data_IF_661143207826
#
_entry.id   IF_661143207826
#
_cell.length_a   1.000
_cell.length_b   1.000
_cell.length_c   1.000
_cell.angle_alpha   90.00
_cell.angle_beta   90.00
_cell.angle_gamma   90.00
#
_symmetry.space_group_name_H-M   'P 1'
#
loop_
_entity.id
_entity.type
_entity.pdbx_description
1 polymer ?
#
# COMPACT_ATOMS: atom_id res chain seq x y z
N UNK A 1 10.09 -23.08 21.84
CA UNK A 1 10.74 -24.68 22.10
C UNK A 1 12.03 -24.83 22.39
N UNK A 2 12.40 -25.31 23.19
CA UNK A 2 13.92 -25.74 23.56
C UNK A 2 14.81 -26.37 22.65
N UNK A 3 15.29 -26.53 21.47
CA UNK A 3 16.18 -27.39 20.58
C UNK A 3 17.02 -27.22 20.81
N UNK A 4 17.48 -29.07 21.16
CA UNK A 4 18.95 -29.54 21.12
C UNK A 4 19.80 -29.92 19.76
N UNK A 5 21.16 -29.49 20.01
CA UNK A 5 21.84 -30.28 19.20
C UNK A 5 21.66 -31.83 19.00
N UNK A 6 21.84 -32.45 18.17
CA UNK A 6 22.13 -33.93 18.29
C UNK A 6 23.40 -34.50 19.31
N UNK A 7 23.37 -35.10 19.90
CA UNK A 7 24.82 -35.43 20.70
C UNK A 7 25.00 -34.06 21.64
N UNK A 8 24.18 -33.08 22.24
CA UNK A 8 24.46 -32.06 23.37
C UNK A 8 23.77 -33.03 24.49
N UNK A 9 23.94 -32.67 25.28
CA UNK A 9 23.69 -32.67 26.79
C UNK A 9 22.76 -31.16 27.35
N UNK A 10 22.82 -30.48 26.66
CA UNK A 10 22.17 -28.91 27.30
C UNK A 10 21.62 -28.67 25.68
N UNK A 11 20.62 -27.71 25.85
CA UNK A 11 19.56 -27.23 24.73
C UNK A 11 20.46 -26.44 24.44
N UNK A 12 20.82 -26.22 22.97
CA UNK A 12 21.22 -24.72 21.98
C UNK A 12 20.86 -23.80 21.73
N UNK A 13 19.10 -23.69 22.06
CA UNK A 13 18.07 -22.70 22.36
C UNK A 13 17.35 -23.16 23.67
N UNK A 14 17.73 -22.29 24.79
CA UNK A 14 16.92 -22.42 25.70
C UNK A 14 15.92 -21.45 25.88
N UNK A 15 14.62 -22.28 26.16
CA UNK A 15 13.23 -21.04 26.87
C UNK A 15 13.35 -20.48 27.83
N UNK A 16 13.04 -19.54 28.70
CA UNK A 16 12.75 -18.71 29.83
C UNK A 16 12.19 -19.84 31.29
N UNK A 17 11.18 -20.77 30.47
CA UNK A 17 10.70 -21.58 31.50
C UNK A 17 11.51 -23.28 31.22
N UNK A 18 12.47 -23.79 30.68
CA UNK A 18 13.07 -24.84 30.53
C UNK A 18 14.33 -24.04 31.55
N UNK A 19 14.92 -22.79 31.38
CA UNK A 19 15.81 -22.00 32.66
C UNK A 19 15.47 -22.26 34.17
N UNK A 20 14.21 -21.90 34.34
CA UNK A 20 13.25 -22.08 35.24
C UNK A 20 13.24 -23.60 35.80
N UNK A 21 12.61 -24.90 35.64
CA UNK A 21 12.12 -25.78 35.57
C UNK A 21 13.37 -26.76 35.74
N UNK A 22 14.76 -26.71 34.56
CA UNK A 22 15.88 -27.11 34.78
C UNK A 22 16.47 -26.74 36.31
N UNK A 23 16.61 -25.89 36.60
CA UNK A 23 16.96 -24.95 38.28
C UNK A 23 16.19 -25.83 39.07
N UNK A 24 15.02 -25.97 39.11
CA UNK A 24 14.13 -26.63 40.02
C UNK A 24 14.07 -27.98 40.35
N UNK A 25 13.75 -28.48 39.20
CA UNK A 25 13.11 -30.27 38.85
C UNK A 25 13.83 -31.31 38.75
N UNK A 26 15.67 -30.58 37.95
CA UNK A 26 16.62 -31.78 37.66
C UNK A 26 15.96 -32.73 36.13
N UNK A 27 14.78 -31.67 35.76
CA UNK A 27 14.56 -32.98 34.54
C UNK A 27 15.42 -32.78 33.59
N UNK A 28 15.51 -34.49 33.34
CA UNK A 28 15.94 -34.47 32.13
C UNK A 28 15.24 -34.80 30.89
N UNK A 29 15.31 -33.86 30.01
CA UNK A 29 14.73 -34.01 29.01
C UNK A 29 15.45 -34.66 27.71
N UNK A 30 14.93 -35.65 27.23
CA UNK A 30 15.22 -36.55 26.13
C UNK A 30 14.94 -35.86 24.84
N UNK A 31 15.70 -35.16 24.00
CA UNK A 31 15.53 -34.33 22.82
C UNK A 31 14.40 -35.41 21.72
N UNK A 32 13.78 -35.11 21.14
CA UNK A 32 12.44 -35.72 20.00
C UNK A 32 13.74 -35.27 18.41
N UNK A 33 14.07 -36.74 17.87
CA UNK A 33 14.94 -36.76 16.69
C UNK A 33 13.93 -36.50 15.63
N UNK A 34 14.39 -35.08 15.63
CA UNK A 34 13.40 -34.67 14.25
C UNK A 34 14.03 -35.05 13.32
N UNK A 35 15.21 -34.77 13.00
CA UNK A 35 16.10 -35.79 11.62
C UNK A 35 15.94 -37.24 11.56
N UNK A 36 15.55 -37.91 12.76
CA UNK A 36 15.29 -39.24 11.96
C UNK A 36 14.18 -39.66 11.76
N UNK A 37 13.37 -38.65 11.43
CA UNK A 37 11.80 -38.92 11.07
C UNK A 37 11.86 -38.86 9.77
N UNK A 38 10.78 -40.06 9.02
CA UNK A 38 10.70 -39.90 7.26
C UNK A 38 10.45 -38.71 7.08
N UNK A 39 10.65 -38.71 5.56
CA UNK A 39 10.25 -37.51 4.81
C UNK A 39 9.05 -36.13 5.04
N UNK A 40 7.95 -36.91 5.16
CA UNK A 40 6.67 -36.88 4.73
C UNK A 40 6.36 -36.23 6.66
N UNK A 41 6.52 -36.94 7.34
CA UNK A 41 6.03 -36.52 8.82
C UNK A 41 6.84 -35.36 8.87
N UNK A 42 8.11 -35.12 8.80
CA UNK A 42 9.04 -34.43 8.93
C UNK A 42 8.79 -32.99 8.18
N UNK A 43 8.13 -32.93 7.24
CA UNK A 43 7.61 -31.75 6.08
C UNK A 43 6.00 -31.42 6.49
N UNK A 44 5.83 -32.39 7.49
CA UNK A 44 4.25 -31.92 8.17
C UNK A 44 4.55 -31.50 9.36
N UNK A 45 5.37 -31.54 10.05
CA UNK A 45 5.58 -30.90 11.09
C UNK A 45 6.25 -29.25 10.90
N UNK A 46 7.53 -29.15 9.77
CA UNK A 46 7.68 -27.98 9.59
C UNK A 46 6.68 -27.06 9.06
N UNK A 47 5.70 -27.44 8.73
CA UNK A 47 4.46 -26.79 8.07
C UNK A 47 3.87 -26.12 8.80
N UNK A 48 3.50 -26.82 10.00
CA UNK A 48 2.67 -26.44 11.24
C UNK A 48 3.79 -25.26 12.28
N UNK A 49 4.88 -25.04 12.13
CA UNK A 49 5.16 -24.01 12.74
C UNK A 49 5.23 -23.02 11.85
N UNK A 50 6.06 -21.88 13.28
CA UNK A 50 5.74 -20.23 12.87
C UNK A 50 7.23 -20.28 12.67
N UNK A 51 7.07 -18.53 11.66
CA UNK A 51 8.58 -18.48 11.33
C UNK A 51 10.05 -18.35 12.27
N UNK A 52 9.46 -18.19 13.39
CA UNK A 52 10.40 -17.69 14.66
C UNK A 52 10.98 -19.77 14.62
N UNK A 53 10.38 -20.53 14.72
CA UNK A 53 10.29 -21.91 15.33
C UNK A 53 11.27 -22.06 13.81
N UNK A 54 10.75 -21.70 12.42
CA UNK A 54 11.71 -22.23 11.09
C UNK A 54 13.31 -21.49 11.32
N UNK A 55 13.31 -20.30 12.19
CA UNK A 55 14.27 -20.04 11.88
C UNK A 55 15.43 -20.98 13.08
N UNK A 56 14.95 -20.89 13.97
CA UNK A 56 15.51 -21.54 14.93
C UNK A 56 15.79 -23.09 14.72
N UNK A 57 15.32 -23.67 13.80
CA UNK A 57 15.57 -25.13 13.51
C UNK A 57 16.13 -24.49 12.58
N UNK A 58 16.61 -23.89 11.55
CA UNK A 58 17.64 -24.05 11.02
C UNK A 58 18.83 -23.72 11.68
N UNK A 59 19.27 -23.00 12.69
CA UNK A 59 20.23 -22.45 13.22
C UNK A 59 20.79 -23.62 14.08
N UNK A 60 19.85 -24.89 14.14
CA UNK A 60 20.25 -25.94 14.88
C UNK A 60 20.76 -26.52 13.98
N UNK A 61 20.98 -27.19 12.89
CA UNK A 61 21.45 -27.97 11.95
C UNK A 61 21.72 -27.30 10.51
N UNK A 62 22.87 -27.38 10.05
CA UNK A 62 23.05 -27.23 8.48
C UNK A 62 22.50 -28.51 7.59
N UNK A 63 21.73 -29.78 8.21
CA UNK A 63 21.10 -30.72 7.35
C UNK A 63 19.80 -30.07 7.13
N UNK A 64 19.24 -29.74 8.34
CA UNK A 64 17.81 -28.71 8.71
C UNK A 64 17.56 -27.85 7.61
N UNK A 65 18.82 -26.76 7.75
CA UNK A 65 18.89 -25.33 7.00
C UNK A 65 18.63 -25.58 5.85
N UNK A 66 19.44 -27.01 5.16
CA UNK A 66 18.98 -27.57 3.93
C UNK A 66 17.76 -27.49 3.29
N UNK A 67 16.92 -28.48 3.90
CA UNK A 67 15.70 -29.21 4.21
C UNK A 67 14.82 -27.89 3.97
N UNK A 68 14.98 -27.34 5.26
CA UNK A 68 14.07 -25.74 5.58
C UNK A 68 14.05 -25.10 4.08
N UNK A 69 14.66 -24.79 3.64
CA UNK A 69 15.23 -23.83 2.15
C UNK A 69 14.92 -24.62 1.12
N UNK A 70 14.36 -26.00 1.20
CA UNK A 70 13.85 -26.30 0.04
C UNK A 70 12.32 -26.22 0.41
N UNK A 71 11.71 -25.92 0.98
CA UNK A 71 9.89 -25.98 1.75
C UNK A 71 9.90 -24.32 1.35
N UNK A 72 10.90 -23.60 1.30
CA UNK A 72 10.01 -22.02 0.72
C UNK A 72 8.99 -21.71 1.60
N UNK A 73 8.93 -21.89 2.61
CA UNK A 73 7.78 -21.37 3.43
C UNK A 73 6.89 -19.84 3.10
N UNK A 74 5.96 -19.77 3.34
CA UNK A 74 5.08 -18.61 2.81
C UNK A 74 5.35 -17.50 3.92
N UNK A 75 5.56 -16.23 3.45
CA UNK A 75 5.76 -15.00 4.90
C UNK A 75 4.64 -13.82 3.57
N UNK A 76 4.34 -13.07 4.81
CA UNK A 76 3.82 -11.62 3.44
C UNK A 76 4.60 -11.05 3.07
N UNK A 77 5.93 -10.85 3.99
CA UNK A 77 7.03 -9.79 2.96
C UNK A 77 8.19 -9.95 4.05
N UNK A 78 8.98 -9.01 3.38
CA UNK A 78 10.18 -9.22 3.83
C UNK A 78 10.48 -7.65 3.99
N UNK A 79 10.78 -7.07 5.50
CA UNK A 79 10.58 -5.65 5.82
C UNK A 79 12.01 -5.22 6.71
N UNK A 80 13.04 -4.66 6.04
CA UNK A 80 14.02 -4.21 6.20
C UNK A 80 13.62 -2.62 6.53
N UNK A 81 14.06 -2.44 8.37
CA UNK A 81 14.54 -1.04 8.98
C UNK A 81 15.36 -0.83 9.07
N UNK A 82 15.41 0.35 8.70
CA UNK A 82 17.22 0.72 8.95
C UNK A 82 17.55 2.07 9.64
N UNK A 83 18.56 1.96 10.72
CA UNK A 83 18.99 3.42 11.37
C UNK A 83 20.74 3.38 11.22
N UNK A 84 21.13 3.82 11.53
CA UNK A 84 22.88 3.76 11.93
C UNK A 84 23.27 2.78 13.20
N UNK A 85 21.86 2.63 13.74
CA UNK A 85 22.75 2.45 15.03
C UNK A 85 22.03 0.22 15.16
N UNK A 86 20.96 0.49 14.28
CA UNK A 86 20.43 -1.34 14.11
C UNK A 86 19.93 -1.28 12.78
N UNK A 87 19.76 -2.79 12.33
CA UNK A 87 18.85 -3.13 11.36
C UNK A 87 17.97 -4.14 12.15
N UNK A 88 16.72 -4.07 11.80
CA UNK A 88 15.80 -5.19 12.25
C UNK A 88 14.93 -5.60 10.72
N UNK A 89 14.76 -6.48 10.51
CA UNK A 89 14.83 -7.48 9.61
C UNK A 89 12.98 -8.31 9.69
N UNK A 90 12.09 -8.14 9.54
CA UNK A 90 10.89 -8.47 9.80
C UNK A 90 10.34 -9.64 8.78
N UNK A 91 9.95 -10.51 9.19
CA UNK A 91 8.87 -11.44 8.56
C UNK A 91 7.77 -11.58 9.01
N UNK A 92 6.48 -11.08 8.12
CA UNK A 92 5.49 -11.17 8.51
C UNK A 92 4.82 -12.75 7.81
N UNK A 93 3.36 -13.26 9.30
CA UNK A 93 2.46 -13.91 9.21
C UNK A 93 1.90 -14.37 10.79
N UNK A 94 0.72 -13.33 11.11
CA UNK A 94 0.25 -13.34 12.26
C UNK A 94 0.76 -13.66 13.67
N UNK A 95 2.47 -14.30 13.92
CA UNK A 95 3.29 -13.68 14.83
C UNK A 95 4.69 -13.29 13.51
N UNK A 96 4.79 -12.08 14.02
CA UNK A 96 5.73 -11.26 13.85
C UNK A 96 7.36 -11.92 14.45
N UNK A 97 7.71 -12.19 13.58
CA UNK A 97 9.32 -12.95 13.82
C UNK A 97 10.46 -11.45 13.16
N UNK A 98 10.90 -10.23 14.53
CA UNK A 98 12.01 -9.30 14.35
C UNK A 98 13.01 -9.78 14.46
N UNK A 99 14.11 -9.63 13.45
CA UNK A 99 16.06 -10.35 13.99
C UNK A 99 16.28 -9.19 14.09
N UNK A 100 17.06 -8.37 15.21
CA UNK A 100 17.71 -7.46 15.21
C UNK A 100 18.96 -7.29 15.27
N UNK A 101 19.35 -6.61 14.82
CA UNK A 101 20.94 -6.14 13.88
C UNK A 101 21.58 -5.27 15.48
N UNK A 102 21.89 -5.01 16.05
CA UNK A 102 22.55 -3.88 17.02
C UNK A 102 24.32 -3.87 16.74
N UNK A 103 24.31 -2.80 16.66
CA UNK A 103 25.96 -2.27 16.25
C UNK A 103 27.05 -2.60 17.67
N UNK A 104 27.68 -3.29 17.38
CA UNK A 104 28.94 -3.31 18.25
C UNK A 104 30.16 -2.29 17.90
N UNK A 105 30.68 -1.83 19.41
CA UNK A 105 31.89 -0.74 18.59
C UNK A 105 33.07 -1.16 18.42
N UNK A 106 33.21 -2.96 18.93
CA UNK A 106 34.42 -3.22 18.59
C UNK A 106 34.45 -4.35 17.46
N UNK A 107 34.81 -3.94 16.12
CA UNK A 107 35.25 -4.75 14.86
C UNK A 107 35.91 -5.95 15.13
N UNK A 108 35.51 -6.90 15.64
CA UNK A 108 36.14 -8.47 15.76
C UNK A 108 36.17 -8.83 14.35
N UNK A 109 36.88 -9.36 13.98
CA UNK A 109 37.30 -9.98 12.52
C UNK A 109 36.27 -11.46 12.68
N UNK A 110 34.94 -11.29 12.29
CA UNK A 110 34.58 -12.38 12.50
C UNK A 110 34.49 -13.50 11.18
N UNK A 111 34.70 -14.72 10.97
CA UNK A 111 34.33 -15.18 9.96
C UNK A 111 33.19 -14.79 9.30
N UNK A 112 33.03 -14.79 7.97
CA UNK A 112 32.19 -15.03 6.81
C UNK A 112 30.77 -15.73 6.80
N UNK A 113 29.69 -15.17 7.04
CA UNK A 113 28.11 -14.92 6.89
C UNK A 113 27.72 -16.63 5.93
N UNK A 114 27.70 -17.62 5.85
CA UNK A 114 27.51 -18.83 4.94
C UNK A 114 26.23 -19.67 5.27
N UNK A 115 26.35 -19.96 6.89
CA UNK A 115 25.35 -20.56 7.06
C UNK A 115 24.29 -20.46 8.68
N UNK A 116 23.14 -21.12 8.81
CA UNK A 116 22.28 -20.36 9.76
C UNK A 116 22.90 -20.35 11.44
N UNK A 117 23.81 -22.16 10.92
CA UNK A 117 24.22 -22.48 12.06
C UNK A 117 25.14 -21.61 12.86
N UNK A 118 26.06 -20.85 11.91
CA UNK A 118 26.94 -20.34 12.20
C UNK A 118 26.40 -18.76 13.80
N UNK A 119 25.55 -18.70 13.11
CA UNK A 119 24.53 -17.92 14.16
C UNK A 119 24.36 -18.63 15.42
N UNK A 120 24.39 -19.96 16.16
CA UNK A 120 24.58 -20.57 17.32
C UNK A 120 26.04 -19.65 17.76
N UNK A 121 26.84 -19.57 17.73
CA UNK A 121 27.62 -18.77 18.63
C UNK A 121 28.06 -17.69 18.65
N UNK A 122 27.09 -16.98 18.22
CA UNK A 122 27.10 -15.03 17.99
C UNK A 122 26.45 -14.64 19.44
N UNK A 123 25.83 -15.19 20.48
CA UNK A 123 25.27 -14.46 21.55
C UNK A 123 24.03 -13.92 21.16
N UNK A 124 23.11 -14.40 21.00
CA UNK A 124 21.76 -13.97 20.77
C UNK A 124 20.74 -14.19 22.38
N UNK A 125 20.35 -12.97 22.14
CA UNK A 125 18.99 -12.73 23.45
C UNK A 125 17.58 -13.22 22.90
N UNK A 126 16.91 -13.59 23.36
CA UNK A 126 15.59 -14.10 22.90
C UNK A 126 14.43 -13.36 23.59
N UNK A 127 13.63 -12.14 23.59
CA UNK A 127 12.49 -12.06 24.17
C UNK A 127 11.16 -11.81 23.19
N UNK A 128 10.32 -12.61 23.83
CA UNK A 128 9.16 -13.46 23.15
C UNK A 128 9.41 -13.55 21.66
N UNK A 129 9.40 -12.73 20.51
CA UNK A 129 9.43 -12.63 18.92
C UNK A 129 10.58 -11.50 18.35
N UNK A 130 11.52 -11.34 19.63
CA UNK A 130 12.68 -10.56 18.81
C UNK A 130 14.16 -11.48 19.09
N UNK A 131 14.41 -11.62 18.00
CA UNK A 131 15.61 -12.14 17.70
C UNK A 131 17.13 -11.09 17.79
N UNK A 132 17.70 -10.86 18.96
CA UNK A 132 18.76 -9.81 19.11
C UNK A 132 20.17 -10.45 18.43
N UNK A 133 20.78 -9.94 18.07
CA UNK A 133 22.13 -10.47 17.25
C UNK A 133 23.17 -9.53 17.28
N UNK A 134 24.56 -9.56 17.99
CA UNK A 134 25.21 -8.63 18.12
C UNK A 134 26.30 -9.04 16.66
N UNK A 135 26.03 -8.12 16.47
CA UNK A 135 27.28 -8.31 14.61
C UNK A 135 27.96 -6.70 14.43
N UNK A 136 28.65 -7.01 13.63
CA UNK A 136 29.89 -6.47 12.69
C UNK A 136 29.60 -6.14 11.07
N UNK A 137 30.32 -5.29 10.70
CA UNK A 137 30.16 -4.66 9.12
C UNK A 137 28.91 -4.87 8.19
N UNK A 138 28.29 -3.93 7.57
CA UNK A 138 27.03 -4.36 6.69
C UNK A 138 27.31 -4.87 6.13
N UNK A 139 27.60 -5.68 5.32
CA UNK A 139 27.55 -6.50 4.01
C UNK A 139 27.58 -7.67 5.21
N UNK A 140 27.70 -8.01 6.51
CA UNK A 140 27.35 -9.42 6.89
C UNK A 140 26.16 -9.69 7.45
N UNK A 141 25.18 -8.06 7.82
CA UNK A 141 24.32 -8.17 8.21
C UNK A 141 23.01 -8.71 6.96
N UNK A 142 23.47 -8.06 5.67
CA UNK A 142 22.68 -8.58 4.71
C UNK A 142 22.84 -10.32 4.14
N UNK A 143 24.39 -10.55 4.45
CA UNK A 143 24.52 -11.86 4.10
C UNK A 143 23.12 -12.91 5.07
N UNK A 144 23.42 -12.21 6.11
CA UNK A 144 22.61 -12.66 7.43
C UNK A 144 20.84 -13.11 6.96
N UNK A 145 20.26 -11.69 6.45
CA UNK A 145 19.05 -11.42 5.86
C UNK A 145 18.91 -12.12 4.77
N UNK A 146 20.14 -12.97 3.84
CA UNK A 146 19.55 -13.29 3.06
C UNK A 146 19.29 -15.10 2.90
N UNK A 147 20.42 -15.43 4.63
CA UNK A 147 19.81 -16.59 4.44
C UNK A 147 18.35 -16.82 5.43
N UNK A 148 17.89 -16.03 6.07
CA UNK A 148 16.80 -16.23 6.50
C UNK A 148 15.70 -15.94 5.43
N UNK A 149 15.91 -14.80 4.68
CA UNK A 149 15.17 -14.89 3.30
C UNK A 149 15.04 -16.25 2.34
N UNK A 150 16.20 -17.15 2.47
CA UNK A 150 15.86 -17.93 1.74
C UNK A 150 15.30 -19.20 2.19
N UNK A 151 14.99 -19.46 3.63
CA UNK A 151 14.06 -20.27 4.18
C UNK A 151 12.61 -19.92 3.67
N UNK A 152 12.23 -18.69 3.11
CA UNK A 152 10.92 -18.18 3.13
C UNK A 152 10.38 -17.85 1.55
N UNK A 153 9.39 -17.48 0.86
CA UNK A 153 9.01 -17.44 -0.52
C UNK A 153 8.20 -16.27 0.13
N UNK A 154 8.55 -14.73 -0.18
CA UNK A 154 7.77 -13.58 -0.52
C UNK A 154 7.57 -13.08 -1.72
N UNK A 155 6.41 -12.34 -2.25
CA UNK A 155 5.95 -11.63 -2.93
C UNK A 155 6.07 -10.44 -2.84
N UNK A 156 6.97 -9.91 -1.42
CA UNK A 156 7.13 -8.96 -1.72
C UNK A 156 8.03 -8.22 -0.64
N UNK A 157 9.02 -7.01 -0.63
CA UNK A 157 9.86 -6.45 -0.21
C UNK A 157 9.99 -5.09 0.05
N UNK A 158 10.05 -4.70 1.41
CA UNK A 158 9.88 -3.65 1.83
C UNK A 158 11.63 -2.71 2.71
N UNK A 159 11.82 -1.34 1.94
CA UNK A 159 13.29 -1.08 2.79
C UNK A 159 12.63 0.02 3.51
N UNK A 160 12.61 0.15 4.90
CA UNK A 160 12.08 1.35 5.87
C UNK A 160 13.14 2.09 5.93
N UNK A 161 13.40 3.22 5.91
CA UNK A 161 14.70 4.15 6.27
C UNK A 161 14.17 5.06 7.63
N UNK A 162 14.96 5.01 8.28
CA UNK A 162 14.56 6.06 9.68
C UNK A 162 15.89 6.82 9.76
N UNK A 163 15.73 8.33 9.81
CA UNK A 163 16.41 9.58 8.91
C UNK A 163 16.50 10.10 10.80
N UNK A 164 15.97 9.94 12.04
CA UNK A 164 16.26 10.99 12.74
C UNK A 164 18.17 10.39 12.94
N UNK A 165 18.25 9.19 12.74
CA UNK A 165 19.84 9.19 13.44
C UNK A 165 20.31 8.30 12.38
N UNK A 166 20.45 8.63 10.81
CA UNK A 166 20.50 8.21 9.75
C UNK A 166 21.62 9.18 9.12
N UNK A 167 23.41 8.85 9.01
CA UNK A 167 24.23 9.48 8.35
C UNK A 167 24.35 9.05 6.47
N UNK A 168 24.12 9.96 5.54
CA UNK A 168 23.64 9.67 4.38
C UNK A 168 25.18 8.64 3.79
N UNK A 169 26.04 8.70 4.20
CA UNK A 169 26.57 7.10 3.72
C UNK A 169 26.03 5.80 3.59
N UNK A 170 25.39 5.80 4.93
CA UNK A 170 25.14 4.42 5.84
C UNK A 170 23.40 4.75 5.01
N UNK A 171 22.44 5.49 4.49
CA UNK A 171 21.60 5.56 3.57
C UNK A 171 22.11 5.25 2.43
N UNK A 172 22.70 5.63 1.64
CA UNK A 172 22.86 5.38 0.17
C UNK A 172 23.72 4.07 0.14
N UNK A 173 24.23 3.35 1.14
CA UNK A 173 24.66 2.00 1.14
C UNK A 173 23.93 0.81 0.64
N UNK A 174 22.51 1.15 1.30
CA UNK A 174 21.55 0.39 1.70
C UNK A 174 20.08 0.65 0.81
N UNK A 175 20.53 1.93 0.55
CA UNK A 175 19.39 2.20 -0.59
C UNK A 175 19.84 1.95 -2.18
N UNK A 176 21.51 1.71 -2.48
CA UNK A 176 22.20 1.24 -3.53
C UNK A 176 21.74 -0.30 -3.65
N UNK A 177 21.64 -0.75 -2.14
CA UNK A 177 21.01 -2.49 -2.45
C UNK A 177 19.79 -2.96 -2.28
N UNK A 178 19.04 -1.57 -1.73
CA UNK A 178 17.23 -1.86 -2.38
C UNK A 178 17.49 -2.00 -3.71
N UNK A 179 17.59 -1.22 -4.67
CA UNK A 179 17.42 -0.98 -5.80
C UNK A 179 18.59 -1.75 -6.73
N UNK A 180 19.22 -2.66 -6.26
CA UNK A 180 20.21 -3.23 -6.83
C UNK A 180 19.69 -4.33 -6.77
N UNK A 181 18.97 -5.30 -5.89
CA UNK A 181 18.16 -6.14 -5.33
C UNK A 181 16.52 -6.08 -5.68
N UNK A 182 15.59 -7.07 -5.28
CA UNK A 182 14.51 -6.95 -5.54
C UNK A 182 13.57 -5.57 -4.32
N UNK A 183 12.98 -4.81 -5.12
CA UNK A 183 12.66 -3.90 -3.82
C UNK A 183 11.22 -3.84 -4.51
N UNK A 184 9.99 -3.36 -3.46
CA UNK A 184 9.31 -3.71 -3.89
C UNK A 184 7.92 -2.29 -3.36
N UNK A 185 8.82 -1.72 -2.19
CA UNK A 185 8.15 -0.24 -1.19
C UNK A 185 9.48 -0.11 -0.89
N UNK A 186 9.76 1.23 -1.09
CA UNK A 186 10.34 2.40 -0.35
C UNK A 186 9.84 2.87 1.09
N UNK A 187 10.48 3.18 2.04
CA UNK A 187 9.76 3.93 3.25
C UNK A 187 10.52 4.68 3.66
N UNK A 188 10.04 5.85 3.95
CA UNK A 188 11.04 6.97 4.61
C UNK A 188 10.36 7.60 5.99
N UNK A 189 10.98 7.43 6.91
CA UNK A 189 10.28 7.43 8.66
C UNK A 189 10.94 8.21 8.92
N UNK A 190 10.58 9.47 9.69
CA UNK A 190 11.28 10.12 11.05
C UNK A 190 12.16 11.03 10.11
N UNK A 191 12.77 12.03 10.75
CA UNK A 191 13.42 13.58 10.45
C UNK A 191 13.05 14.32 9.38
N UNK A 192 14.19 14.80 8.19
CA UNK A 192 12.87 15.57 7.48
C UNK A 192 14.12 15.09 6.54
N UNK A 193 13.87 14.82 4.85
CA UNK A 193 14.14 15.14 4.16
C UNK A 193 14.51 15.99 3.03
N UNK A 194 15.80 16.57 3.24
CA UNK A 194 16.01 17.50 1.75
C UNK A 194 15.65 17.44 0.32
N UNK A 195 15.60 18.63 -0.12
CA UNK A 195 15.33 18.44 -1.35
C UNK A 195 15.72 18.10 -2.34
N UNK A 196 17.06 18.15 -1.70
CA UNK A 196 18.27 17.28 -3.15
C UNK A 196 18.62 16.01 -2.55
N UNK A 197 18.27 15.75 -1.61
CA UNK A 197 18.01 14.17 -1.00
C UNK A 197 17.09 13.58 -2.01
N UNK A 198 15.91 14.13 -1.37
CA UNK A 198 14.69 13.45 -2.32
C UNK A 198 14.54 13.65 -3.67
N UNK A 199 14.97 14.46 -4.45
CA UNK A 199 15.73 14.20 -5.89
C UNK A 199 16.00 13.22 -6.30
N UNK A 200 17.34 13.19 -5.78
CA UNK A 200 18.48 12.07 -5.85
C UNK A 200 17.71 11.13 -5.75
N UNK A 201 16.96 10.49 -5.05
CA UNK A 201 15.93 9.17 -4.45
C UNK A 201 15.19 9.04 -5.68
N UNK A 202 14.61 10.27 -6.21
CA UNK A 202 13.21 9.36 -6.89
C UNK A 202 13.76 9.83 -8.67
N UNK A 203 14.38 9.90 -8.84
CA UNK A 203 15.48 9.89 -9.84
C UNK A 203 15.71 8.49 -10.29
N UNK A 204 16.51 7.90 -8.77
CA UNK A 204 17.02 6.63 -9.18
C UNK A 204 16.07 5.76 -9.11
N UNK A 205 14.95 5.91 -8.19
CA UNK A 205 14.07 4.93 -7.57
C UNK A 205 12.37 4.62 -9.39
N UNK A 206 12.34 3.75 -9.31
CA UNK A 206 11.76 3.05 -10.76
C UNK A 206 9.98 3.52 -10.32
N UNK A 207 9.08 4.14 -10.94
CA UNK A 207 8.23 4.35 -10.88
C UNK A 207 7.00 3.24 -10.87
N UNK A 208 7.42 2.27 -10.91
CA UNK A 208 6.64 0.88 -10.80
C UNK A 208 6.94 0.15 -9.08
N UNK A 209 7.24 1.11 -8.44
CA UNK A 209 7.31 0.63 -7.11
C UNK A 209 6.71 1.60 -5.97
N UNK A 210 6.23 1.28 -5.02
CA UNK A 210 5.44 1.57 -4.04
C UNK A 210 6.50 2.88 -3.04
N UNK A 211 6.09 3.88 -2.66
CA UNK A 211 6.82 4.97 -2.24
C UNK A 211 6.27 5.32 -0.96
N UNK A 212 6.55 5.85 0.28
CA UNK A 212 5.95 6.13 1.56
C UNK A 212 6.72 7.11 1.85
N UNK A 213 6.83 8.46 2.30
CA UNK A 213 7.25 9.63 3.02
C UNK A 213 6.35 10.07 4.02
N UNK A 214 6.87 9.13 5.11
CA UNK A 214 6.14 9.96 6.61
C UNK A 214 7.34 10.56 7.50
N UNK A 215 8.50 11.10 6.38
CA UNK A 215 9.47 12.11 7.07
C UNK A 215 9.19 13.39 6.37
N UNK A 216 9.63 14.36 7.18
CA UNK A 216 9.61 16.11 7.30
C UNK A 216 9.65 15.98 5.48
N UNK A 217 9.10 16.62 4.94
CA UNK A 217 9.48 17.46 3.07
C UNK A 217 9.41 19.27 3.28
N UNK A 218 10.04 19.75 2.79
CA UNK A 218 9.70 20.78 1.98
C UNK A 218 8.57 21.17 1.21
N UNK A 219 7.27 22.34 1.32
CA UNK A 219 6.54 22.67 1.25
C UNK A 219 6.32 23.29 -0.29
N UNK A 220 7.83 23.66 -1.02
CA UNK A 220 8.11 24.35 -2.23
C UNK A 220 8.82 22.70 -3.32
N UNK A 221 8.82 21.53 -2.60
CA UNK A 221 9.19 20.56 -3.22
C UNK A 221 8.55 19.73 -4.49
N UNK A 222 9.43 19.89 -5.98
CA UNK A 222 8.42 19.66 -6.83
C UNK A 222 9.22 18.77 -7.55
N UNK A 223 8.88 17.53 -8.20
CA UNK A 223 9.69 16.81 -8.84
C UNK A 223 8.90 15.90 -9.63
N UNK A 224 9.27 15.44 -11.12
CA UNK A 224 8.20 15.23 -12.19
C UNK A 224 8.08 14.08 -12.06
N UNK A 225 8.82 12.82 -11.28
CA UNK A 225 8.15 11.52 -10.50
C UNK A 225 7.19 11.48 -9.67
N UNK A 226 6.95 12.41 -8.84
CA UNK A 226 6.33 12.41 -7.53
C UNK A 226 5.02 11.71 -7.35
N UNK A 227 3.93 12.21 -8.18
CA UNK A 227 2.60 11.70 -8.69
C UNK A 227 2.70 10.24 -9.37
N UNK A 228 3.95 9.92 -9.67
CA UNK A 228 4.02 8.63 -10.79
C UNK A 228 4.36 7.35 -10.18
N UNK A 229 4.42 6.99 -9.10
CA UNK A 229 4.39 5.63 -8.73
C UNK A 229 3.36 5.30 -8.09
N UNK A 230 3.62 3.55 -8.27
CA UNK A 230 2.63 2.62 -8.44
C UNK A 230 1.55 2.57 -7.02
N UNK A 231 2.14 3.26 -6.06
CA UNK A 231 1.78 3.37 -5.03
C UNK A 231 1.95 4.66 -4.45
N UNK A 232 1.49 5.61 -3.67
CA UNK A 232 1.92 6.88 -3.06
C UNK A 232 1.73 7.30 -1.67
N UNK A 233 2.40 7.26 -0.28
CA UNK A 233 2.01 7.96 0.89
C UNK A 233 2.55 9.08 1.21
N UNK A 234 1.76 9.94 1.28
CA UNK A 234 2.82 11.33 1.49
C UNK A 234 2.16 11.93 3.26
N UNK A 235 2.95 12.26 3.95
CA UNK A 235 2.45 12.26 5.29
C UNK A 235 2.07 13.72 5.14
N UNK A 236 3.63 14.55 4.96
CA UNK A 236 2.86 15.66 4.54
C UNK A 236 2.95 15.88 3.31
N UNK A 237 2.28 17.03 2.69
CA UNK A 237 0.98 16.73 1.02
C UNK A 237 0.51 17.86 1.18
N UNK A 238 1.07 18.97 1.47
CA UNK A 238 0.62 20.77 1.46
C UNK A 238 1.22 21.34 0.11
N UNK A 239 2.56 20.33 -0.11
CA UNK A 239 2.98 20.86 -1.55
C UNK A 239 2.41 20.58 -2.60
N UNK A 240 1.81 19.32 -2.85
CA UNK A 240 0.72 18.94 -3.53
C UNK A 240 -0.45 19.76 -3.95
N UNK A 241 -0.30 20.20 -5.47
CA UNK A 241 -1.43 20.63 -5.71
C UNK A 241 -2.43 20.57 -6.77
N UNK A 242 -4.27 20.58 -6.87
CA UNK A 242 -5.09 19.91 -8.33
C UNK A 242 -4.28 19.81 -9.03
N UNK A 243 -3.70 20.63 -10.15
CA UNK A 243 -2.52 19.64 -11.16
C UNK A 243 -1.83 18.70 -10.51
N UNK A 244 -0.94 18.76 -10.14
CA UNK A 244 -0.39 17.55 -9.61
C UNK A 244 -1.21 16.23 -9.25
N UNK A 245 -1.80 16.25 -8.55
CA UNK A 245 -3.27 15.36 -8.64
C UNK A 245 -3.85 14.90 -10.15
N UNK A 246 -4.05 15.66 -11.02
CA UNK A 246 -4.53 15.50 -12.10
C UNK A 246 -2.98 14.14 -13.15
N UNK A 247 -2.00 14.88 -12.47
CA UNK A 247 -1.05 14.23 -13.56
C UNK A 247 -1.16 12.51 -12.88
N UNK A 248 -1.74 12.14 -11.98
CA UNK A 248 -1.66 10.81 -11.42
C UNK A 248 -2.25 10.09 -12.75
N UNK A 249 -1.51 8.88 -13.05
CA UNK A 249 -2.00 7.76 -14.04
C UNK A 249 -1.02 6.24 -13.22
N UNK A 250 -2.30 5.44 -13.47
CA UNK A 250 -2.02 3.86 -13.06
C UNK A 250 -1.67 3.44 -11.95
N UNK A 251 -1.93 4.60 -10.88
CA UNK A 251 -1.15 3.96 -9.79
C UNK A 251 -2.28 3.28 -8.95
N UNK A 252 -2.57 2.40 -7.80
CA UNK A 252 -2.84 1.44 -7.51
C UNK A 252 -3.51 2.88 -6.15
N UNK A 253 -3.02 3.33 -5.27
CA UNK A 253 -3.48 4.24 -3.94
C UNK A 253 -2.75 5.20 -4.28
N UNK A 254 -3.45 6.30 -3.82
CA UNK A 254 -3.11 7.51 -3.70
C UNK A 254 -3.36 7.69 -1.94
N UNK A 255 -2.30 8.40 -0.92
CA UNK A 255 -2.80 8.88 -0.03
C UNK A 255 -1.99 9.69 0.60
N UNK A 256 -2.62 10.99 0.82
CA UNK A 256 -2.29 12.16 1.07
C UNK A 256 -2.55 12.81 2.10
N UNK A 257 -2.17 12.83 3.75
CA UNK A 257 -2.18 12.81 5.17
C UNK A 257 -2.54 13.89 5.22
N UNK A 258 -1.81 15.42 4.96
CA UNK A 258 -2.10 16.31 5.22
C UNK A 258 -1.99 17.41 4.15
N UNK A 259 -3.04 18.07 3.93
CA UNK A 259 -3.40 18.54 2.51
C UNK A 259 -3.33 20.43 2.73
N UNK A 260 -3.73 20.71 1.39
CA UNK A 260 -4.13 21.94 1.58
C UNK A 260 -5.79 22.26 1.11
N UNK A 261 -5.82 21.39 0.52
CA UNK A 261 -6.96 21.16 -0.02
C UNK A 261 -8.59 21.46 0.21
N UNK A 262 -9.49 22.17 0.30
CA UNK A 262 -10.93 22.42 0.08
C UNK A 262 -11.96 21.33 -0.62
N UNK A 263 -13.16 21.79 -0.50
CA UNK A 263 -13.85 21.19 -1.28
C UNK A 263 -13.78 21.46 -2.72
N UNK A 264 -13.60 23.02 -2.83
CA UNK A 264 -13.76 23.33 -4.15
C UNK A 264 -12.39 23.03 -5.13
N UNK A 265 -11.05 22.77 -4.53
CA UNK A 265 -10.26 22.01 -5.14
C UNK A 265 -10.55 20.88 -5.98
N UNK A 266 -11.09 19.83 -4.45
CA UNK A 266 -11.87 18.90 -4.90
C UNK A 266 -12.39 18.33 -5.90
N UNK A 267 -13.78 19.58 -5.51
CA UNK A 267 -14.72 19.32 -7.01
C UNK A 267 -14.21 19.46 -8.51
N UNK A 268 -13.02 20.71 -8.62
CA UNK A 268 -12.03 20.87 -9.89
C UNK A 268 -11.45 19.52 -10.28
N UNK A 269 -10.73 18.80 -9.24
CA UNK A 269 -10.49 17.76 -9.38
C UNK A 269 -11.52 16.50 -10.05
N UNK A 270 -12.56 16.32 -9.32
CA UNK A 270 -13.74 15.26 -9.89
C UNK A 270 -13.52 15.62 -11.04
N UNK A 271 -14.35 16.94 -11.64
CA UNK A 271 -14.82 17.55 -12.96
C UNK A 271 -13.78 16.71 -13.87
N UNK A 272 -12.56 17.09 -13.44
CA UNK A 272 -11.24 16.65 -14.36
C UNK A 272 -11.09 15.00 -14.23
N UNK A 273 -11.57 14.33 -13.19
CA UNK A 273 -11.11 12.95 -13.38
C UNK A 273 -12.67 12.08 -14.07
N UNK A 274 -13.98 12.83 -14.00
CA UNK A 274 -14.93 12.34 -14.82
C UNK A 274 -14.74 12.34 -16.62
N UNK A 275 -14.34 13.79 -16.66
CA UNK A 275 -13.61 13.64 -18.16
C UNK A 275 -12.49 13.11 -18.77
N UNK A 276 -11.73 12.33 -17.80
CA UNK A 276 -10.10 11.70 -18.17
C UNK A 276 -10.73 10.30 -19.03
N UNK A 277 -9.92 10.32 -19.75
CA UNK A 277 -9.38 9.23 -20.91
C UNK A 277 -8.77 7.99 -20.47
N UNK A 278 -8.22 8.11 -18.91
CA UNK A 278 -6.81 7.60 -18.64
C UNK A 278 -7.13 6.99 -17.30
N UNK A 279 -7.00 5.79 -17.17
CA UNK A 279 -7.09 5.71 -15.57
C UNK A 279 -5.74 6.04 -15.13
N UNK A 280 -6.33 6.64 -13.59
CA UNK A 280 -5.78 7.69 -12.89
C UNK A 280 -4.97 6.79 -11.44
N UNK A 281 -6.56 6.24 -11.08
CA UNK A 281 -6.28 5.78 -9.17
C UNK A 281 -6.91 4.59 -9.35
N UNK A 282 -6.72 3.46 -8.43
CA UNK A 282 -7.88 2.59 -7.48
C UNK A 282 -8.31 3.35 -6.77
N UNK A 283 -7.71 4.15 -5.72
CA UNK A 283 -7.71 4.88 -3.96
C UNK A 283 -6.79 5.82 -3.92
N UNK A 284 -8.13 6.90 -3.99
CA UNK A 284 -7.45 8.20 -3.62
C UNK A 284 -8.24 8.73 -1.93
N UNK A 285 -7.18 8.40 -1.57
CA UNK A 285 -7.56 8.76 0.01
C UNK A 285 -6.95 10.20 0.59
N UNK A 286 -7.47 11.43 1.02
CA UNK A 286 -6.93 12.49 1.19
C UNK A 286 -7.57 13.51 2.67
N UNK A 287 -6.71 13.76 3.42
CA UNK A 287 -7.31 14.41 4.74
C UNK A 287 -7.34 15.96 3.85
N UNK A 288 -8.53 16.59 4.33
CA UNK A 288 -8.62 17.84 4.00
C UNK A 288 -7.90 18.85 4.37
N UNK A 289 -7.66 20.49 4.39
CA UNK A 289 -6.77 21.30 4.73
C UNK A 289 -7.76 21.22 6.39
N UNK A 290 -6.61 21.49 7.62
CA UNK A 290 -6.88 21.70 8.83
C UNK A 290 -8.21 22.89 8.91
N UNK A 291 -9.31 22.25 9.64
CA UNK A 291 -10.33 23.08 9.61
C UNK A 291 -11.28 23.36 8.78
N UNK A 292 -11.17 22.56 7.56
CA UNK A 292 -12.26 22.14 6.75
C UNK A 292 -13.49 21.02 6.96
N UNK A 293 -14.65 22.10 6.94
CA UNK A 293 -15.92 20.99 6.90
C UNK A 293 -16.10 20.54 5.31
N UNK A 294 -16.19 19.48 4.83
CA UNK A 294 -17.07 18.51 3.55
C UNK A 294 -17.92 19.23 3.18
N UNK A 295 -17.90 20.26 2.49
CA UNK A 295 -19.68 20.67 1.74
C UNK A 295 -20.15 19.72 0.80
N UNK A 296 -20.76 18.70 0.82
CA UNK A 296 -21.38 17.73 -0.54
C UNK A 296 -22.32 18.84 -1.11
N UNK A 297 -22.81 20.02 -1.23
CA UNK A 297 -23.18 20.51 -2.24
C UNK A 297 -21.95 21.09 -3.22
N UNK A 298 -20.98 21.65 -2.65
CA UNK A 298 -19.89 22.01 -3.26
C UNK A 298 -18.78 21.20 -4.13
N UNK A 299 -18.18 19.97 -3.83
CA UNK A 299 -18.08 18.85 -3.85
C UNK A 299 -19.13 17.98 -5.24
N UNK A 300 -20.53 17.82 -5.53
CA UNK A 300 -20.90 17.52 -5.92
C UNK A 300 -21.27 18.77 -7.45
N UNK A 301 -21.08 19.88 -6.78
CA UNK A 301 -21.39 20.77 -7.84
C UNK A 301 -21.00 20.74 -9.62
N UNK A 302 -22.20 20.58 -10.33
CA UNK A 302 -22.08 20.36 -11.74
C UNK A 302 -21.26 19.03 -12.33
N UNK A 303 -21.59 17.86 -11.56
CA UNK A 303 -21.58 16.80 -11.55
C UNK A 303 -23.07 15.75 -11.70
N UNK A 304 -22.86 14.85 -12.26
CA UNK A 304 -23.84 13.79 -12.43
C UNK A 304 -23.52 13.17 -11.80
N UNK A 305 -24.58 12.79 -10.37
CA UNK A 305 -24.52 11.78 -9.51
C UNK A 305 -25.55 10.92 -9.07
N UNK A 306 -24.95 9.76 -8.76
CA UNK A 306 -26.20 8.97 -7.67
C UNK A 306 -25.96 8.32 -6.83
N UNK A 307 -26.88 9.09 -5.72
CA UNK A 307 -26.69 8.45 -4.20
C UNK A 307 -28.01 7.12 -3.41
N UNK A 308 -27.69 6.46 -2.85
CA UNK A 308 -27.77 5.47 -1.82
C UNK A 308 -28.98 6.03 -1.12
N UNK A 309 -30.38 5.62 -1.31
CA UNK A 309 -31.07 6.90 -0.14
C UNK A 309 -31.61 6.22 1.40
N UNK A 310 -30.33 4.84 1.56
CA UNK A 310 -30.66 4.20 3.24
C UNK A 310 -29.30 3.50 3.44
N UNK A 311 -28.26 3.73 2.75
CA UNK A 311 -27.28 2.90 3.49
C UNK A 311 -26.46 3.85 4.45
N UNK A 312 -26.05 3.57 5.73
CA UNK A 312 -25.71 4.16 6.89
C UNK A 312 -24.11 5.03 6.73
N UNK A 313 -23.96 4.71 4.71
CA UNK A 313 -22.26 5.23 4.38
C UNK A 313 -22.75 6.58 3.77
N UNK A 314 -23.95 7.02 3.28
CA UNK A 314 -24.35 8.05 2.00
C UNK A 314 -23.93 7.78 1.21
N UNK A 315 -23.52 6.91 -0.05
CA UNK A 315 -22.72 6.81 -0.88
C UNK A 315 -23.33 7.61 -1.80
N UNK A 316 -22.00 8.24 -2.69
CA UNK A 316 -22.30 9.65 -3.78
C UNK A 316 -21.57 8.42 -4.58
N UNK A 317 -22.05 8.11 -6.14
CA UNK A 317 -21.69 7.72 -6.83
C UNK A 317 -21.64 8.57 -8.42
N UNK A 318 -20.13 8.76 -8.67
CA UNK A 318 -19.98 9.14 -10.08
C UNK A 318 -19.67 8.35 -11.71
N UNK A 319 -19.37 8.43 -12.83
CA UNK A 319 -18.78 7.76 -13.27
C UNK A 319 -17.88 8.66 -14.20
N UNK A 320 -16.73 7.87 -14.81
CA UNK A 320 -16.37 8.59 -16.51
C UNK A 320 -17.03 8.31 -17.04
N UNK A 321 -16.85 9.41 -17.93
CA UNK A 321 -17.42 9.76 -19.63
C UNK A 321 -17.25 8.62 -20.56
N UNK A 322 -15.63 8.34 -20.77
CA UNK A 322 -14.88 7.96 -21.55
C UNK A 322 -14.78 6.65 -21.20
N UNK A 323 -15.46 5.53 -21.72
CA UNK A 323 -15.37 4.18 -21.29
C UNK A 323 -14.45 3.43 -21.96
N UNK A 324 -12.94 3.97 -22.22
CA UNK A 324 -12.09 3.61 -23.26
C UNK A 324 -11.26 2.49 -22.29
N UNK A 325 -11.59 1.16 -22.49
CA UNK A 325 -11.32 0.02 -21.73
C UNK A 325 -12.01 -0.52 -20.20
N UNK A 326 -13.52 -0.10 -20.15
CA UNK A 326 -14.62 -0.39 -18.76
C UNK A 326 -14.60 -1.37 -17.95
N UNK A 327 -12.82 -1.48 -17.76
CA UNK A 327 -12.48 -2.13 -16.25
C UNK A 327 -12.76 -1.36 -14.88
N UNK A 328 -13.19 -0.35 -15.13
CA UNK A 328 -12.66 0.88 -13.91
C UNK A 328 -13.53 2.14 -14.05
N UNK A 329 -14.38 2.33 -14.39
CA UNK A 329 -14.93 3.92 -14.68
C UNK A 329 -16.53 4.39 -14.09
N UNK A 330 -16.80 3.53 -12.67
CA UNK A 330 -17.41 4.13 -11.80
C UNK A 330 -16.75 4.19 -10.61
N UNK A 331 -17.04 5.25 -9.67
CA UNK A 331 -16.80 5.67 -8.82
C UNK A 331 -17.32 6.16 -7.28
N UNK A 332 -17.08 6.03 -6.07
CA UNK A 332 -18.20 6.42 -5.32
C UNK A 332 -16.72 7.22 -4.01
N UNK A 333 -17.57 8.14 -3.20
CA UNK A 333 -17.35 8.68 -2.07
C UNK A 333 -18.35 8.97 -1.08
N UNK A 334 -18.07 9.53 0.11
CA UNK A 334 -18.92 9.20 1.08
C UNK A 334 -19.10 10.67 1.76
N UNK A 335 -20.32 11.06 1.93
CA UNK A 335 -20.38 11.86 2.36
C UNK A 335 -20.52 12.27 3.98
N UNK A 336 -19.41 12.63 4.71
CA UNK A 336 -18.86 12.11 5.85
C UNK A 336 -18.85 13.65 7.07
N UNK A 337 -19.17 13.73 7.75
CA UNK A 337 -18.87 15.07 8.27
C UNK A 337 -17.23 15.16 9.13
N UNK A 338 -16.42 14.26 8.19
CA UNK A 338 -15.12 14.11 8.81
C UNK A 338 -14.19 14.99 7.72
N UNK A 339 -12.98 15.45 8.18
CA UNK A 339 -11.92 16.16 6.94
C UNK A 339 -11.23 14.81 6.10
N UNK A 340 -11.83 14.07 6.05
CA UNK A 340 -11.62 12.78 5.34
C UNK A 340 -11.94 13.05 4.08
N UNK A 341 -11.70 12.82 2.67
CA UNK A 341 -12.01 12.39 1.71
C UNK A 341 -11.40 11.26 1.14
N UNK A 342 -12.62 10.14 0.54
CA UNK A 342 -11.67 9.06 0.35
C UNK A 342 -12.76 8.83 -1.08
N UNK A 343 -11.87 8.93 -2.35
CA UNK A 343 -12.73 8.58 -3.55
C UNK A 343 -12.62 6.82 -3.99
N UNK A 344 -13.33 6.08 -3.97
CA UNK A 344 -12.57 4.52 -4.65
C UNK A 344 -13.26 4.48 -6.15
N UNK A 345 -12.78 3.84 -6.78
CA UNK A 345 -12.48 4.00 -8.24
C UNK A 345 -12.89 1.84 -8.37
N UNK A 346 -14.02 1.53 -8.95
CA UNK A 346 -14.54 0.29 -9.21
C UNK A 346 -15.09 -0.04 -10.67
N UNK A 347 -15.18 -1.40 -10.69
CA UNK A 347 -15.57 -1.89 -12.25
C UNK A 347 -17.19 -1.62 -12.18
N UNK A 348 -17.78 -1.58 -13.15
CA UNK A 348 -19.03 -1.11 -13.69
C UNK A 348 -19.80 -2.26 -13.15
N UNK A 349 -19.69 -3.63 -13.07
CA UNK A 349 -20.45 -4.60 -12.58
C UNK A 349 -20.68 -4.68 -10.80
N UNK A 350 -19.79 -4.01 -10.60
CA UNK A 350 -19.81 -4.25 -8.95
C UNK A 350 -21.40 -3.29 -8.75
N UNK A 351 -22.16 -2.60 -9.31
CA UNK A 351 -22.79 -1.39 -9.08
C UNK A 351 -23.82 -1.21 -10.70
N UNK A 352 -23.70 -3.05 -11.68
CA UNK A 352 -24.80 -2.29 -12.66
C UNK A 352 -26.24 -1.44 -12.55
N UNK A 353 -26.75 -1.81 -11.66
CA UNK A 353 -28.32 -0.88 -11.89
C UNK A 353 -27.53 0.98 -11.73
N UNK A 354 -27.35 1.58 -10.84
CA UNK A 354 -26.12 2.87 -10.66
C UNK A 354 -25.36 2.64 -12.13
N UNK A 355 -24.63 2.09 -12.53
CA UNK A 355 -23.91 2.54 -13.65
C UNK A 355 -24.66 3.13 -14.72
N UNK A 356 -25.98 2.46 -15.47
CA UNK A 356 -26.82 2.74 -15.93
C UNK A 356 -27.56 3.79 -15.72
N UNK A 357 -27.95 3.98 -14.29
CA UNK A 357 -28.91 5.13 -13.96
C UNK A 357 -28.08 6.15 -14.37
N UNK A 358 -26.68 6.51 -13.96
CA UNK A 358 -25.30 7.34 -14.13
C UNK A 358 -25.08 7.68 -16.07
N UNK A 359 -25.26 6.30 -17.18
CA UNK A 359 -25.10 6.55 -18.36
C UNK A 359 -26.96 7.39 -18.68
N UNK A 360 -27.68 6.98 -18.10
CA UNK A 360 -28.93 7.86 -18.59
C UNK A 360 -29.13 9.37 -18.08
N UNK A 361 -28.78 9.55 -16.82
CA UNK A 361 -28.61 10.67 -16.51
C UNK A 361 -27.35 11.94 -17.65
N UNK A 362 -26.17 11.38 -17.81
CA UNK A 362 -25.23 12.04 -18.48
C UNK A 362 -25.88 12.36 -19.86
N UNK A 363 -26.69 11.31 -20.30
CA UNK A 363 -27.56 11.48 -21.90
C UNK A 363 -28.66 12.40 -21.57
N UNK A 364 -28.86 12.82 -20.40
CA UNK A 364 -30.02 13.58 -20.51
C UNK A 364 -29.32 15.26 -20.71
N UNK A 365 -28.54 15.23 -19.45
CA UNK A 365 -27.91 16.47 -19.14
C UNK A 365 -27.09 17.02 -21.01
N UNK A 366 -26.27 16.02 -21.31
CA UNK A 366 -26.35 16.37 -23.11
C UNK A 366 -27.12 16.87 -24.14
N UNK A 367 -28.40 16.26 -23.92
CA UNK A 367 -29.28 16.80 -24.61
C UNK A 367 -30.15 17.90 -24.09
N UNK A 368 -30.34 18.12 -22.80
CA UNK A 368 -30.52 19.54 -22.60
C UNK A 368 -29.57 20.61 -22.52
N UNK A 369 -28.39 20.30 -22.41
CA UNK A 369 -27.33 21.18 -22.89
C UNK A 369 -27.35 21.62 -24.30
N UNK A 370 -27.85 20.27 -25.50
CA UNK A 370 -27.57 20.75 -26.71
C UNK A 370 -29.46 21.47 -26.96
N UNK A 371 -30.49 21.37 -25.84
CA UNK A 371 -31.22 21.83 -26.32
C UNK A 371 -31.48 23.24 -26.35
N UNK A 372 -30.84 23.74 -25.18
CA UNK A 372 -30.19 25.09 -24.50
C UNK A 372 -29.46 26.10 -25.68
N UNK A 373 -28.26 25.59 -26.16
CA UNK A 373 -27.49 25.45 -27.45
C UNK A 373 -28.31 26.22 -28.50
N UNK A 374 -29.54 25.04 -28.91
CA UNK A 374 -30.38 25.38 -30.24
C UNK A 374 -31.31 26.71 -30.11
N UNK A 375 -31.78 26.76 -28.55
CA UNK A 375 -33.03 27.89 -27.95
C UNK A 375 -32.10 29.22 -27.87
N UNK A 376 -30.38 29.18 -27.75
CA UNK A 376 -29.56 30.44 -27.33
C UNK A 376 -29.35 31.16 -28.96
N UNK A 377 -29.52 29.95 -30.09
CA UNK A 377 -29.08 30.45 -31.01
C UNK A 377 -30.48 31.05 -31.85
N UNK A 378 -31.67 30.65 -31.73
CA UNK A 378 -32.83 31.39 -31.71
C UNK A 378 -33.07 32.75 -31.69
N UNK A 379 -32.56 33.15 -30.68
CA UNK A 379 -32.96 34.80 -30.07
C UNK A 379 -32.18 35.73 -30.87
N UNK A 380 -30.91 34.84 -31.58
CA UNK A 380 -30.27 35.80 -32.32
C UNK A 380 -30.19 35.52 -33.75
N UNK A 381 -30.68 34.29 -34.21
CA UNK A 381 -30.76 34.41 -36.13
C UNK A 381 -32.74 33.91 -36.75
N UNK A 382 -33.68 33.63 -35.83
CA UNK A 382 -34.75 33.72 -36.45
C UNK A 382 -34.64 32.08 -36.51
N UNK A 383 -36.52 32.13 -36.79
CA UNK A 383 -36.89 30.60 -36.75
C UNK A 383 -36.73 29.60 -37.84
N UNK A 384 -36.36 28.62 -38.18
CA UNK A 384 -36.01 27.69 -39.02
C UNK A 384 -36.69 26.17 -39.00
N UNK A 385 -37.37 26.02 -40.00
CA UNK A 385 -38.35 24.72 -39.63
C UNK A 385 -37.55 23.77 -39.58
N UNK A 386 -36.25 23.52 -40.00
CA UNK A 386 -35.39 22.32 -39.77
C UNK A 386 -34.99 22.52 -37.86
N UNK A 387 -34.67 23.41 -37.64
CA UNK A 387 -34.43 23.82 -36.22
C UNK A 387 -35.84 23.33 -35.00
N UNK A 388 -36.77 23.67 -36.18
CA UNK A 388 -38.30 22.99 -35.12
C UNK A 388 -37.83 21.33 -34.67
N UNK A 389 -37.85 21.22 -35.95
CA UNK A 389 -37.99 19.70 -36.02
C UNK A 389 -37.22 18.91 -35.03
N UNK A 390 -35.81 19.76 -35.20
CA UNK A 390 -34.49 19.50 -34.08
C UNK A 390 -34.78 19.13 -32.55
N UNK A 391 -35.32 20.48 -32.62
CA UNK A 391 -36.07 20.67 -31.01
C UNK A 391 -36.98 19.49 -30.50
N UNK A 392 -38.54 19.34 -31.76
CA UNK A 392 -39.04 17.37 -31.22
C UNK A 392 -38.37 16.82 -31.08
N UNK A 393 -37.14 16.38 -31.56
CA UNK A 393 -36.59 15.14 -32.49
C UNK A 393 -36.01 15.15 -30.44
N UNK A 394 -35.21 16.33 -30.44
CA UNK A 394 -34.44 16.33 -28.72
C UNK A 394 -35.51 16.06 -27.19
N UNK A 395 -36.50 17.02 -27.31
CA UNK A 395 -37.81 17.06 -26.18
C UNK A 395 -38.19 15.65 -26.66
N UNK A 396 -38.78 14.51 -27.25
CA UNK A 396 -39.07 13.45 -27.28
C UNK A 396 -38.30 12.68 -26.57
N UNK A 397 -36.81 12.36 -27.20
CA UNK A 397 -35.56 11.86 -26.21
C UNK A 397 -35.49 12.00 -24.97
N UNK A 398 -35.63 13.09 -24.18
CA UNK A 398 -36.01 13.90 -23.30
C UNK A 398 -37.26 12.93 -21.85
N UNK A 399 -38.00 13.36 -22.97
CA UNK A 399 -39.62 12.12 -22.45
C UNK A 399 -39.21 10.88 -22.39
N UNK A 400 -38.51 10.31 -23.09
CA UNK A 400 -38.20 8.48 -23.28
C UNK A 400 -37.42 8.33 -21.92
N UNK A 401 -36.16 9.48 -21.92
CA UNK A 401 -35.13 8.90 -20.62
C UNK A 401 -35.68 8.89 -19.63
N UNK A 402 -36.32 10.12 -19.93
CA UNK A 402 -37.29 10.34 -17.94
C UNK A 402 -38.74 9.25 -17.75
N UNK A 403 -38.81 8.39 -18.74
CA UNK A 403 -39.46 6.98 -18.53
C UNK A 403 -38.29 6.40 -18.00
N UNK A 404 -37.21 6.05 -18.68
CA UNK A 404 -36.10 4.88 -18.37
C UNK A 404 -35.12 4.72 -17.02
N UNK A 405 -35.55 6.20 -16.49
CA UNK A 405 -35.11 6.41 -15.39
C UNK A 405 -36.15 6.37 -14.38
N UNK A 406 -37.36 6.50 -14.52
CA UNK A 406 -38.02 6.27 -13.45
C UNK A 406 -38.41 4.67 -13.48
N UNK A 407 -38.21 3.91 -14.49
CA UNK A 407 -38.33 2.49 -14.72
C UNK A 407 -37.08 1.66 -14.21
N UNK A 408 -35.92 2.35 -14.43
CA UNK A 408 -34.78 1.60 -13.44
C UNK A 408 -34.51 2.40 -11.75
N UNK A 409 -35.32 3.31 -11.59
CA UNK A 409 -34.87 3.47 -10.07
C UNK A 409 -35.85 2.77 -9.29
N UNK A 410 -36.14 1.86 -9.35
CA UNK A 410 -36.80 0.56 -8.60
C UNK A 410 -36.25 1.11 -7.06
N UNK A 411 -35.31 1.34 -6.57
CA UNK A 411 -34.65 1.24 -5.38
C UNK A 411 -34.39 2.87 -4.96
N UNK A 412 -35.55 3.95 -5.23
CA UNK A 412 -35.38 5.51 -5.14
C UNK A 412 -34.63 6.38 -5.20
N UNK A 413 -33.18 5.66 -5.91
CA UNK A 413 -31.78 6.57 -5.81
C UNK A 413 -32.57 7.75 -6.21
N UNK A 414 -31.46 8.97 -5.15
CA UNK A 414 -31.25 10.33 -5.10
C UNK A 414 -30.45 10.50 -6.31
N UNK A 415 -30.90 11.43 -7.60
CA UNK A 415 -29.50 11.98 -8.32
C UNK A 415 -29.58 13.09 -8.32
N UNK A 416 -28.79 14.08 -8.79
CA UNK A 416 -28.43 15.51 -9.57
C UNK A 416 -27.47 15.08 -10.72
N UNK A 417 -27.79 16.43 -11.50
CA UNK A 417 -26.84 16.91 -12.74
C UNK A 417 -26.29 18.15 -12.98
#
# INVERSE_FOLDING_TARGET
>A
MCIWKTGKVSPTCRCTICRFLSKLFNLKFTPFPLLKLPLVPLRLITRMMNSNEILKLSICSYQMELFLKSSKYKVRGFHYQLNDSFLQFDMGKRDYLSVNFEKVKNERQLEKVTKMKQLCNRGYQEDQNIFSIEYISKNEILAMCNLVSSLHSSPFIQWAFHFDDMEMPTFWYYFDKALTGKCDMLVFREGSLSEELLTAVMDRAPVSMEMCIFSDISLNFRHSKAMKYFSINYKEARWVTVDDLKTVRNSKVVTLETTNFDSSDINEFLKYWVDCEEHMFRRLYLRMKEGTVIDKNILTDQLVTVQTPNDNCNHIFIKMRNDINNEFSLAYFNDFVSDIFELLVLRPETHPDINELLKLLEKKKDLEIELSRIEEAAENLGETEARNKIVREISSGLVLLRRQLMENNEKEYIFAM
#
